data_IF_087016213863
#
_entry.id   IF_087016213863
#
_cell.length_a   1.000
_cell.length_b   1.000
_cell.length_c   1.000
_cell.angle_alpha   90.00
_cell.angle_beta   90.00
_cell.angle_gamma   90.00
#
_symmetry.space_group_name_H-M   'P 1'
#
loop_
_entity.id
_entity.type
_entity.pdbx_description
1 polymer ?
#
# COMPACT_ATOMS: atom_id res chain seq x y z
N UNK A 1 -9.25 -4.20 8.52
CA UNK A 1 -11.09 -3.20 8.75
C UNK A 1 -10.60 -2.30 8.06
N UNK A 2 -10.16 -0.95 8.53
CA UNK A 2 -9.97 0.13 7.45
C UNK A 2 -10.13 -0.06 5.73
N UNK A 3 -9.04 -0.81 5.47
CA UNK A 3 -8.52 -0.47 4.27
C UNK A 3 -9.90 -1.44 3.09
N UNK A 4 -10.46 -2.40 3.82
CA UNK A 4 -11.73 -3.22 3.65
C UNK A 4 -12.71 -1.89 3.56
N UNK A 5 -12.82 -1.39 4.23
CA UNK A 5 -14.10 -0.27 4.45
C UNK A 5 -14.08 0.54 3.37
N UNK A 6 -12.54 1.29 3.01
CA UNK A 6 -12.11 2.24 2.39
C UNK A 6 -12.27 1.68 0.85
N UNK A 7 -11.94 0.65 0.23
CA UNK A 7 -12.21 -0.18 -0.91
C UNK A 7 -13.49 -0.26 -1.32
N UNK A 8 -14.26 -1.17 -0.62
CA UNK A 8 -15.66 -0.96 -0.59
C UNK A 8 -16.67 0.00 -0.71
N UNK A 9 -16.01 0.99 -0.40
CA UNK A 9 -16.56 2.25 -1.15
C UNK A 9 -16.17 3.12 -1.91
N UNK A 10 -15.07 2.86 -2.57
CA UNK A 10 -14.75 3.27 -3.92
C UNK A 10 -15.12 2.61 -4.26
N UNK A 11 -14.84 0.84 -4.68
CA UNK A 11 -15.72 0.44 -5.49
C UNK A 11 -16.63 0.73 -6.08
N UNK A 12 -17.86 0.66 -4.99
CA UNK A 12 -19.54 1.37 -5.23
C UNK A 12 -19.68 2.73 -5.90
N UNK A 13 -18.57 3.73 -5.66
CA UNK A 13 -18.48 5.00 -6.40
C UNK A 13 -17.73 4.55 -8.10
N UNK A 14 -17.07 3.34 -8.24
CA UNK A 14 -16.83 3.19 -9.37
C UNK A 14 -17.63 2.84 -10.07
N UNK A 15 -18.33 1.56 -9.78
CA UNK A 15 -19.37 0.69 -10.64
C UNK A 15 -20.08 1.31 -11.50
N UNK A 16 -20.88 2.60 -11.31
CA UNK A 16 -21.26 3.04 -12.10
C UNK A 16 -20.66 4.04 -13.51
N UNK A 17 -19.48 4.14 -13.64
CA UNK A 17 -18.52 4.71 -14.40
C UNK A 17 -17.83 3.61 -15.25
N UNK A 18 -17.56 2.30 -14.41
CA UNK A 18 -16.83 1.06 -14.88
C UNK A 18 -15.37 1.71 -14.83
N UNK A 19 -15.01 2.41 -13.39
CA UNK A 19 -13.43 3.11 -13.18
C UNK A 19 -12.95 2.02 -12.55
N UNK A 20 -11.98 2.21 -12.56
CA UNK A 20 -10.42 1.17 -11.42
C UNK A 20 -10.54 1.74 -10.27
N UNK A 21 -11.15 0.91 -9.16
CA UNK A 21 -9.60 0.81 -7.92
C UNK A 21 -8.77 1.10 -7.70
N UNK A 22 -8.05 1.93 -6.76
CA UNK A 22 -6.73 1.67 -6.32
C UNK A 22 -5.97 1.54 -5.11
N UNK A 23 -5.88 0.46 -4.53
CA UNK A 23 -5.32 0.93 -3.19
C UNK A 23 -4.52 1.92 -3.06
N UNK A 24 -4.68 3.40 -2.57
CA UNK A 24 -3.05 4.06 -2.30
C UNK A 24 -2.74 3.89 -1.10
N UNK A 25 -1.42 3.51 -0.94
CA UNK A 25 -0.08 3.76 0.01
C UNK A 25 1.14 4.50 0.23
N UNK A 26 0.75 5.53 1.21
CA UNK A 26 1.60 6.16 1.20
C UNK A 26 3.05 5.50 2.35
N UNK A 27 3.97 6.47 2.64
CA UNK A 27 4.76 6.17 3.14
C UNK A 27 4.44 5.79 4.98
N UNK A 28 5.47 4.56 5.49
CA UNK A 28 5.34 4.33 6.92
C UNK A 28 5.14 4.79 7.85
N UNK A 29 5.89 5.93 7.68
CA UNK A 29 6.14 7.20 8.49
C UNK A 29 7.24 7.21 9.28
N UNK A 30 8.26 6.57 9.06
CA UNK A 30 9.65 6.08 10.19
C UNK A 30 10.51 5.75 9.25
N UNK A 31 11.75 5.79 9.49
CA UNK A 31 12.92 6.09 8.31
C UNK A 31 13.70 4.70 8.67
N UNK A 32 14.03 4.22 7.68
CA UNK A 32 14.93 2.69 7.47
C UNK A 32 16.18 3.14 8.26
N UNK A 33 16.63 2.01 8.26
CA UNK A 33 17.76 1.62 9.10
C UNK A 33 18.70 2.03 7.77
N UNK A 34 20.47 2.71 7.81
CA UNK A 34 20.69 3.23 9.26
C UNK A 34 20.22 4.52 9.24
N UNK A 35 18.95 5.23 8.84
CA UNK A 35 18.49 6.71 8.84
C UNK A 35 17.61 6.71 10.22
N UNK A 36 17.32 5.92 10.27
CA UNK A 36 15.98 5.21 11.51
C UNK A 36 16.16 4.51 11.95
N UNK A 37 15.21 3.32 13.03
CA UNK A 37 15.35 2.31 13.00
C UNK A 37 14.05 0.85 12.64
N UNK A 38 13.33 1.65 12.02
CA UNK A 38 12.76 0.94 11.08
C UNK A 38 13.58 -0.37 10.01
N UNK A 39 14.09 -1.28 10.46
CA UNK A 39 14.68 -2.80 9.57
C UNK A 39 13.64 -2.67 8.61
N UNK A 40 14.28 -2.69 7.06
CA UNK A 40 14.05 -2.60 5.74
C UNK A 40 13.04 -3.82 5.33
N UNK A 41 13.32 -5.20 6.36
CA UNK A 41 12.22 -6.96 5.91
C UNK A 41 11.29 -6.29 6.70
N UNK A 42 11.13 -5.64 7.95
CA UNK A 42 9.70 -5.11 8.79
C UNK A 42 8.66 -4.19 7.97
N UNK A 43 9.65 -3.22 7.22
CA UNK A 43 9.34 -2.63 6.14
C UNK A 43 8.36 -3.12 5.50
N UNK A 44 9.47 -4.58 4.56
CA UNK A 44 8.44 -5.10 3.62
C UNK A 44 7.17 -5.73 3.61
N UNK A 45 7.49 -6.36 5.56
CA UNK A 45 6.19 -7.15 5.79
C UNK A 45 5.34 -6.41 6.18
N UNK A 46 5.47 -4.51 6.38
CA UNK A 46 4.09 -3.86 7.23
C UNK A 46 3.60 -3.45 5.68
N UNK A 47 4.07 -3.25 4.69
CA UNK A 47 3.55 -3.19 3.00
C UNK A 47 2.65 -4.31 2.92
N UNK A 48 3.58 -5.75 2.98
CA UNK A 48 2.79 -6.50 2.82
C UNK A 48 1.36 -6.86 3.50
N UNK A 49 1.30 -6.27 4.00
CA UNK A 49 -0.20 -6.74 5.32
C UNK A 49 -1.09 -5.31 4.76
N UNK A 50 -0.95 -4.38 4.18
CA UNK A 50 -1.37 -3.50 3.71
C UNK A 50 -2.21 -4.14 2.23
N UNK A 51 -1.09 -4.25 1.32
CA UNK A 51 -1.44 -4.97 0.20
C UNK A 51 -1.95 -5.98 0.22
N UNK A 52 -1.73 -7.10 0.96
CA UNK A 52 -3.20 -8.41 0.76
C UNK A 52 -3.99 -7.28 1.53
N UNK A 53 -4.29 -7.14 2.27
CA UNK A 53 -6.01 -6.73 3.00
C UNK A 53 -6.61 -5.47 1.75
N UNK A 54 -5.47 -4.67 0.96
CA UNK A 54 -6.49 -4.09 -0.41
C UNK A 54 -7.00 -5.38 -1.23
N UNK A 55 -5.74 -6.05 -1.73
CA UNK A 55 -6.18 -7.17 -2.44
C UNK A 55 -7.11 -7.87 -2.46
N UNK A 56 -7.45 -8.24 -0.91
CA UNK A 56 -8.57 -9.21 -0.38
C UNK A 56 -9.59 -8.45 -0.49
N UNK A 57 -9.22 -6.94 -0.56
CA UNK A 57 -10.90 -6.17 -0.78
C UNK A 57 -11.01 -6.00 -1.59
N UNK A 58 -10.44 -6.55 -2.93
CA UNK A 58 -10.58 -6.19 -4.50
C UNK A 58 -10.49 -4.92 -4.78
N UNK A 59 -9.15 -4.43 -4.52
CA UNK A 59 -8.59 -3.39 -5.20
C UNK A 59 -7.64 -3.82 -6.68
N UNK A 60 -7.96 -3.03 -7.50
CA UNK A 60 -7.55 -3.38 -9.05
C UNK A 60 -6.30 -3.25 -9.31
N UNK A 61 -5.62 -2.25 -8.87
CA UNK A 61 -4.40 -1.35 -9.04
C UNK A 61 -3.86 -1.13 -7.62
N UNK A 62 -2.51 -0.91 -7.30
CA UNK A 62 -1.64 -0.67 -6.44
C UNK A 62 -1.18 0.89 -6.48
N UNK A 63 -1.05 2.12 -6.22
CA UNK A 63 -0.53 3.31 -5.92
C UNK A 63 0.40 3.12 -5.19
N UNK A 64 1.91 3.35 -5.15
CA UNK A 64 2.78 3.78 -3.53
C UNK A 64 3.22 5.29 -4.18
N UNK A 65 2.48 5.96 -3.23
CA UNK A 65 2.65 7.83 -3.25
C UNK A 65 3.03 8.31 -1.91
N UNK A 66 3.51 9.34 -2.23
CA UNK A 66 4.54 10.45 -1.54
C UNK A 66 5.81 9.85 -0.24
N UNK A 67 5.86 8.74 -1.32
CA UNK A 67 7.24 8.18 -0.66
C UNK A 67 8.71 9.17 -0.49
N UNK A 68 9.59 9.70 0.09
CA UNK A 68 10.45 10.34 0.34
C UNK A 68 11.66 9.76 0.20
N UNK A 69 11.88 8.70 0.79
CA UNK A 69 12.91 7.46 0.19
C UNK A 69 12.71 6.92 -0.46
N UNK A 70 13.72 6.17 -1.50
CA UNK A 70 13.72 5.38 -2.66
C UNK A 70 14.08 4.39 -2.07
N UNK A 71 14.50 3.95 -0.41
CA UNK A 71 15.09 2.35 0.23
C UNK A 71 13.52 1.97 0.39
N UNK A 72 12.84 2.84 1.30
CA UNK A 72 11.18 2.70 1.60
C UNK A 72 10.34 1.99 0.65
N UNK A 73 10.82 3.28 -0.61
CA UNK A 73 9.58 2.78 -1.57
C UNK A 73 9.94 1.20 -2.50
N UNK A 74 11.25 1.03 -2.54
CA UNK A 74 11.99 -0.49 -2.48
C UNK A 74 11.23 -1.28 -1.47
N UNK A 75 11.17 -0.74 -0.80
CA UNK A 75 10.11 -2.25 0.02
C UNK A 75 8.73 -2.18 0.25
N UNK A 76 8.17 -0.75 -0.21
CA UNK A 76 6.86 -1.19 -1.04
C UNK A 76 7.13 -2.13 -1.95
N UNK A 77 7.70 -1.40 -2.75
CA UNK A 77 7.53 -2.85 -4.37
C UNK A 77 7.70 -4.01 -4.17
N UNK A 78 8.75 -4.23 -3.10
CA UNK A 78 9.04 -5.60 -2.99
C UNK A 78 7.98 -6.07 -2.35
N UNK A 79 7.07 -5.67 -1.73
CA UNK A 79 5.61 -6.38 -0.98
C UNK A 79 4.45 -6.58 -1.47
N UNK A 80 4.42 -5.62 -2.76
CA UNK A 80 3.75 -5.30 -3.64
C UNK A 80 3.83 -5.92 -4.74
N UNK A 81 4.35 -6.99 -5.53
CA UNK A 81 5.59 -8.07 -5.98
C UNK A 81 5.19 -9.48 -5.69
N UNK A 82 5.16 -9.61 -4.76
CA UNK A 82 5.35 -10.80 -3.57
C UNK A 82 4.03 -11.47 -3.40
#
# INVERSE_FOLDING_TARGET
EVIAAGVACCKRACAPYGALTALDIGPLGELLEPNGTLPFETAVSEYARIVWAGVAAGADLVVVETCTDLYELKAALLAVKE
#
